data_IF_776068078080
#
_entry.id   IF_776068078080
#
_cell.length_a   1.000
_cell.length_b   1.000
_cell.length_c   1.000
_cell.angle_alpha   90.00
_cell.angle_beta   90.00
_cell.angle_gamma   90.00
#
_symmetry.space_group_name_H-M   'P 1'
#
loop_
_entity.id
_entity.type
_entity.pdbx_description
1 polymer ?
#
# COMPACT_ATOMS: atom_id res chain seq x y z
N UNK A 1 4.46 -2.07 -8.78
CA UNK A 1 5.45 -2.45 -8.78
C UNK A 1 5.44 -4.07 -7.77
N UNK A 2 6.41 -4.95 -6.91
CA UNK A 2 5.87 -5.69 -6.36
C UNK A 2 5.77 -5.86 -5.11
N UNK A 3 4.46 -6.32 -4.10
CA UNK A 3 4.23 -6.58 -3.08
C UNK A 3 4.81 -6.61 -2.51
N UNK A 4 5.45 -6.15 -1.45
CA UNK A 4 6.77 -6.71 -0.11
C UNK A 4 6.26 -7.70 1.27
N UNK A 5 5.03 -6.85 1.30
CA UNK A 5 4.49 -7.36 2.64
C UNK A 5 2.85 -6.68 2.81
N UNK A 6 1.92 -7.56 3.59
CA UNK A 6 0.49 -7.17 3.62
C UNK A 6 0.15 -7.29 5.00
N UNK A 7 -0.33 -6.41 5.76
CA UNK A 7 -0.24 -6.53 6.95
C UNK A 7 -2.17 -6.23 7.28
N UNK A 8 -3.13 -7.34 7.98
CA UNK A 8 -4.68 -7.17 7.78
C UNK A 8 -4.87 -6.85 8.86
N UNK A 9 -5.25 -5.87 9.56
CA UNK A 9 -6.26 -5.88 10.95
C UNK A 9 -7.78 -6.15 11.02
N UNK A 10 -8.67 -5.38 11.29
CA UNK A 10 -9.93 -5.70 11.53
C UNK A 10 -10.46 -5.24 10.42
N UNK A 11 -10.38 -4.04 9.83
CA UNK A 11 -10.98 -3.31 9.29
C UNK A 11 -9.70 -2.31 8.07
N UNK A 12 -8.59 -2.29 8.51
CA UNK A 12 -7.36 -1.88 7.50
C UNK A 12 -6.41 -2.84 6.80
N UNK A 13 -5.99 -2.69 6.02
CA UNK A 13 -4.62 -3.21 5.51
C UNK A 13 -3.70 -2.10 5.42
N UNK A 14 -2.25 -2.62 6.01
CA UNK A 14 -1.08 -2.17 5.14
C UNK A 14 -0.37 -2.84 4.08
N UNK A 15 -0.27 -2.43 2.55
CA UNK A 15 0.04 -2.80 1.83
C UNK A 15 1.58 -1.90 1.76
N UNK A 16 2.34 -2.97 1.57
CA UNK A 16 4.26 -2.43 0.92
C UNK A 16 4.67 -2.87 0.09
N UNK A 17 4.83 -2.00 -0.86
CA UNK A 17 5.69 -1.98 -2.41
C UNK A 17 7.02 -1.92 -2.42
N UNK A 18 7.55 -2.63 -3.26
CA UNK A 18 8.76 -2.46 -3.99
C UNK A 18 8.13 -1.92 -5.38
N UNK A 19 8.92 -0.64 -5.77
CA UNK A 19 8.02 -0.02 -6.91
C UNK A 19 9.69 0.99 -7.69
N UNK A 20 10.59 0.42 -8.07
CA UNK A 20 11.97 0.70 -8.39
C UNK A 20 12.28 0.67 -7.32
N UNK A 21 13.42 1.98 -7.51
CA UNK A 21 14.02 2.27 -6.00
C UNK A 21 13.11 3.36 -4.94
N UNK A 22 11.86 2.86 -5.26
CA UNK A 22 10.73 3.41 -4.15
C UNK A 22 10.35 2.40 -3.18
N UNK A 23 10.27 2.74 -2.20
CA UNK A 23 9.25 2.20 -1.29
C UNK A 23 7.89 2.74 -0.71
N UNK A 24 6.70 2.18 -1.19
CA UNK A 24 5.69 2.83 -1.05
C UNK A 24 4.86 2.40 -0.50
N UNK A 25 4.06 2.54 0.72
CA UNK A 25 2.93 1.92 1.91
C UNK A 25 2.00 2.22 1.49
N UNK A 26 1.11 1.55 1.01
CA UNK A 26 -0.71 1.96 1.31
C UNK A 26 -1.64 1.42 2.28
N UNK A 27 -2.38 2.68 2.82
CA UNK A 27 -2.80 2.17 3.52
C UNK A 27 -4.89 1.94 2.80
N UNK A 28 -5.45 0.81 3.58
CA UNK A 28 -6.68 0.86 2.29
C UNK A 28 -7.73 0.03 3.66
N UNK A 29 -8.67 -0.56 3.03
CA UNK A 29 -9.47 -1.26 3.79
C UNK A 29 -8.57 -3.19 3.82
N UNK A 30 -9.24 -3.82 4.46
CA UNK A 30 -9.26 -5.35 4.76
C UNK A 30 -9.67 -5.59 3.66
N UNK A 31 -10.67 -5.18 3.39
CA UNK A 31 -11.71 -5.82 2.65
C UNK A 31 -11.55 -5.81 1.31
N UNK A 32 -10.52 -4.46 0.69
CA UNK A 32 -10.29 -4.21 -0.56
C UNK A 32 -9.04 -4.81 -0.75
N UNK A 33 -8.24 -5.15 0.22
CA UNK A 33 -6.77 -6.23 0.18
C UNK A 33 -7.16 -7.78 0.15
N UNK A 34 -8.24 -8.29 0.40
CA UNK A 34 -9.08 -9.07 0.51
C UNK A 34 -9.46 -9.47 -1.02
N UNK A 35 -10.24 -8.70 -1.66
CA UNK A 35 -10.99 -8.47 -3.08
C UNK A 35 -9.94 -8.21 -4.10
N UNK A 36 -8.15 -7.90 -3.98
CA UNK A 36 -7.47 -7.64 -4.79
C UNK A 36 -6.35 -8.59 -4.52
N UNK A 37 -7.13 -10.00 -3.61
CA UNK A 37 -6.12 -11.02 -3.44
C UNK A 37 -4.31 -10.23 -3.29
N UNK A 38 -4.58 -9.68 -2.51
CA UNK A 38 -2.88 -8.88 -2.49
C UNK A 38 -2.42 -9.71 -1.17
N UNK A 39 -0.95 -10.00 -1.47
CA UNK A 39 0.36 -11.10 -0.70
C UNK A 39 1.04 -10.87 -1.69
N UNK A 40 2.45 -10.85 -0.25
CA UNK A 40 3.39 -11.11 -0.88
C UNK A 40 4.00 -11.32 -2.54
N UNK A 41 4.70 -11.22 -3.44
CA UNK A 41 4.94 -11.32 -4.68
C UNK A 41 4.15 -10.65 -4.99
N UNK A 42 3.11 -10.82 -5.36
CA UNK A 42 1.84 -10.14 -6.22
C UNK A 42 2.17 -8.87 -7.03
N UNK A 43 2.57 -8.89 -8.49
CA UNK A 43 2.38 -7.63 -8.81
C UNK A 43 1.29 -6.84 -8.81
N UNK A 44 1.40 -5.55 -8.73
CA UNK A 44 0.46 -4.53 -8.69
C UNK A 44 0.78 -3.35 -8.90
N UNK A 45 -0.24 -2.58 -9.20
CA UNK A 45 -0.20 -1.09 -9.30
C UNK A 45 -0.58 -0.03 -8.21
N UNK A 46 0.66 0.77 -7.62
CA UNK A 46 0.33 1.51 -7.08
C UNK A 46 -0.13 3.20 -7.68
N UNK A 47 -1.00 3.28 -7.68
CA UNK A 47 -1.97 4.74 -8.47
C UNK A 47 -2.18 5.64 -7.49
N UNK A 48 -1.19 6.68 -7.58
CA UNK A 48 -1.22 7.28 -6.26
C UNK A 48 -2.06 9.05 -7.08
N UNK A 49 -3.33 9.29 -5.86
CA UNK A 49 -3.68 10.54 -6.42
C UNK A 49 -3.00 11.85 -6.28
N UNK A 50 -2.21 12.18 -7.40
CA UNK A 50 -1.10 13.84 -7.36
C UNK A 50 -1.80 14.66 -6.71
N UNK A 51 -2.64 15.05 -6.72
CA UNK A 51 -3.45 16.37 -6.16
C UNK A 51 -3.55 15.99 -4.86
N UNK A 52 -3.30 15.25 -4.05
CA UNK A 52 -3.81 14.49 -2.48
C UNK A 52 -2.61 14.14 -2.01
N UNK A 53 -1.77 15.07 -1.42
CA UNK A 53 -0.32 14.94 -0.40
C UNK A 53 -0.62 15.74 0.85
N UNK A 54 -0.10 14.68 1.99
CA UNK A 54 -0.10 15.29 3.43
C UNK A 54 1.03 14.38 3.91
N UNK A 55 1.99 14.98 4.65
CA UNK A 55 3.20 14.57 5.27
C UNK A 55 3.59 15.84 6.13
N UNK A 56 3.69 15.54 7.31
CA UNK A 56 4.37 16.69 8.32
C UNK A 56 4.82 15.89 9.45
N UNK A 57 6.24 16.33 10.32
CA UNK A 57 6.16 17.03 11.55
C UNK A 57 7.12 18.01 11.51
N UNK A 58 7.25 19.21 11.77
CA UNK A 58 8.08 20.14 11.60
C UNK A 58 8.87 20.21 13.28
N UNK A 59 9.17 19.03 13.67
CA UNK A 59 9.76 19.49 14.82
C UNK A 59 11.25 18.33 14.98
#
# INVERSE_FOLDING_TARGET
GIVTDVKRDTVMAQVEMCCGPYRIVSLMSREAADALDLDSGVIAVASIKATNVVVEVSR
#
